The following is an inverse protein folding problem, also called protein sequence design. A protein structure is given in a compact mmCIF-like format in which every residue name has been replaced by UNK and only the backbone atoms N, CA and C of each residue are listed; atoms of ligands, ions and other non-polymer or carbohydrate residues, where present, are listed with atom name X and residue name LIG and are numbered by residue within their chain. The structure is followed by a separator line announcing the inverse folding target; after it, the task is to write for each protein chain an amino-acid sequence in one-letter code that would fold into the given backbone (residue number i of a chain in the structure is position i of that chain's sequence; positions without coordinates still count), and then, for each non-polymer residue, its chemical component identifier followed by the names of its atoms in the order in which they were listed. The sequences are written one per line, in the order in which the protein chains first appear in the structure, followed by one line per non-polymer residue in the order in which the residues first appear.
data_IF_675697392597
#
_entry.id   IF_675697392597
#
_cell.length_a   1.000
_cell.length_b   1.000
_cell.length_c   1.000
_cell.angle_alpha   90.00
_cell.angle_beta   90.00
_cell.angle_gamma   90.00
#
_symmetry.space_group_name_H-M   'P 1'
#
loop_
_entity.id
_entity.type
_entity.pdbx_description
1 polymer ?
#
# COMPACT_ATOMS: atom_id res chain seq x y z
N UNK A 1 2.90 -32.22 0.62
CA UNK A 1 2.68 -30.86 -0.34
C UNK A 1 2.75 -29.73 -0.22
N UNK A 2 3.46 -29.32 -0.34
CA UNK A 2 3.85 -27.90 -0.14
C UNK A 2 2.66 -27.15 -1.23
N UNK A 3 2.41 -25.43 -0.52
CA UNK A 3 1.17 -25.01 -1.15
C UNK A 3 1.90 -23.62 -1.72
N UNK A 4 2.15 -23.50 -2.56
CA UNK A 4 2.47 -22.19 -2.99
C UNK A 4 1.82 -21.25 -3.59
N UNK A 5 1.68 -19.88 -2.69
CA UNK A 5 1.19 -18.91 -2.71
C UNK A 5 2.27 -18.03 -3.97
N UNK A 6 1.86 -17.66 -4.97
CA UNK A 6 2.27 -16.53 -5.84
C UNK A 6 2.24 -15.40 -5.48
N UNK A 7 3.93 -14.89 -5.26
CA UNK A 7 4.21 -13.44 -4.99
C UNK A 7 4.69 -12.98 -5.83
N UNK A 8 4.60 -11.60 -6.47
CA UNK A 8 5.48 -10.91 -7.55
C UNK A 8 5.10 -9.51 -6.77
N UNK A 9 6.31 -8.78 -7.31
CA UNK A 9 6.89 -7.35 -7.58
C UNK A 9 5.60 -6.41 -7.71
N UNK A 10 4.92 -5.76 -7.17
CA UNK A 10 4.03 -4.88 -7.92
C UNK A 10 4.71 -3.29 -8.10
N UNK A 11 5.14 -3.41 -9.31
CA UNK A 11 6.30 -2.54 -10.03
C UNK A 11 4.83 -1.18 -10.29
N UNK A 12 4.91 -0.03 -10.13
CA UNK A 12 4.12 1.10 -9.99
C UNK A 12 2.69 1.11 -10.16
N UNK A 13 2.42 -0.25 -9.18
CA UNK A 13 1.03 -0.09 -8.79
C UNK A 13 0.35 0.68 -7.83
N UNK A 14 -0.87 1.06 -7.61
CA UNK A 14 -1.42 1.90 -6.74
C UNK A 14 -3.10 1.65 -6.53
N UNK A 15 -2.78 1.20 -5.47
CA UNK A 15 -4.38 1.12 -4.62
C UNK A 15 -4.91 2.16 -4.69
N UNK A 16 -6.23 3.09 -5.11
CA UNK A 16 -6.76 3.98 -4.81
C UNK A 16 -8.31 3.61 -4.48
N UNK A 17 -9.00 4.45 -3.52
CA UNK A 17 -10.19 4.51 -2.99
C UNK A 17 -10.99 5.93 -2.66
N UNK A 18 -12.27 5.85 -2.79
CA UNK A 18 -12.63 7.86 -2.77
C UNK A 18 -13.16 7.35 -1.46
N UNK A 19 -12.93 7.90 -0.28
CA UNK A 19 -12.39 8.40 0.97
C UNK A 19 -14.66 8.54 1.28
N UNK A 20 -15.28 8.65 2.68
CA UNK A 20 -16.51 8.81 2.80
C UNK A 20 -16.34 10.13 2.72
N UNK A 21 -15.58 11.53 2.65
CA UNK A 21 -15.54 12.61 2.31
C UNK A 21 -15.33 13.27 0.60
N UNK A 22 -15.53 12.29 0.14
CA UNK A 22 -15.52 12.02 -1.64
C UNK A 22 -13.93 12.13 -2.03
N UNK A 23 -12.73 11.92 -1.18
CA UNK A 23 -11.48 11.93 -1.14
C UNK A 23 -10.63 11.34 -1.93
N UNK A 24 -9.79 11.36 -3.03
CA UNK A 24 -9.09 10.54 -3.94
C UNK A 24 -7.72 10.13 -2.81
N UNK A 25 -7.79 8.73 -2.27
CA UNK A 25 -6.68 8.85 -1.84
C UNK A 25 -5.83 7.18 -2.94
N UNK A 26 -4.83 7.63 -2.68
CA UNK A 26 -3.62 5.93 -3.18
C UNK A 26 -2.87 5.64 -2.03
N UNK A 27 -2.32 4.55 -1.91
CA UNK A 27 -1.53 3.65 -1.25
C UNK A 27 -0.60 3.09 -2.77
N UNK A 28 0.71 2.64 -2.51
CA UNK A 28 1.91 2.36 -3.01
C UNK A 28 1.33 0.90 -2.89
N UNK A 29 1.28 -0.35 -3.85
CA UNK A 29 1.00 -1.63 -4.07
C UNK A 29 2.67 -2.34 -3.62
N UNK A 30 2.99 -3.17 -2.49
CA UNK A 30 4.42 -3.74 -2.43
C UNK A 30 4.32 -5.03 -3.50
N UNK A 31 3.19 -5.56 -3.31
CA UNK A 31 3.21 -7.36 -4.22
C UNK A 31 2.19 -7.16 -4.83
N UNK A 32 1.63 -8.19 -5.12
CA UNK A 32 0.71 -8.97 -5.81
C UNK A 32 0.66 -10.46 -5.40
N UNK A 33 -0.40 -10.86 -5.21
CA UNK A 33 -0.28 -12.05 -4.27
C UNK A 33 -1.75 -12.66 -5.06
N UNK A 34 -1.57 -13.88 -5.43
CA UNK A 34 -2.76 -14.83 -6.01
C UNK A 34 -3.58 -15.87 -4.80
N UNK A 35 -3.87 -16.04 -4.69
CA UNK A 35 -4.55 -17.27 -3.94
C UNK A 35 -4.90 -18.71 -4.96
N UNK A 36 -5.60 -19.44 -4.28
CA UNK A 36 -5.50 -21.39 -4.65
C UNK A 36 -6.98 -21.00 -6.00
N UNK A 37 -7.66 -19.99 -5.89
CA UNK A 37 -8.80 -19.96 -6.96
C UNK A 37 -8.45 -18.99 -8.06
N UNK A 38 -7.11 -18.37 -7.48
CA UNK A 38 -6.81 -16.95 -9.10
C UNK A 38 -7.20 -16.34 -8.93
N UNK A 39 -7.81 -16.14 -7.27
CA UNK A 39 -8.39 -14.33 -6.90
C UNK A 39 -6.79 -13.22 -6.72
N UNK A 40 -6.51 -12.48 -7.61
CA UNK A 40 -5.04 -11.58 -7.06
C UNK A 40 -5.75 -10.40 -6.62
N UNK A 41 -4.73 -10.11 -5.55
CA UNK A 41 -5.04 -9.28 -4.88
C UNK A 41 -3.29 -8.08 -4.49
N UNK A 42 -3.72 -7.11 -4.49
CA UNK A 42 -2.20 -5.97 -4.06
C UNK A 42 -2.24 -5.78 -2.29
N UNK A 43 -1.37 -6.18 -2.15
CA UNK A 43 -0.64 -5.86 -0.52
C UNK A 43 -0.05 -4.42 -0.53
N UNK A 44 -0.55 -3.31 0.18
CA UNK A 44 -0.27 -2.61 0.54
C UNK A 44 0.27 -2.60 2.02
N UNK A 45 1.38 -1.71 1.95
CA UNK A 45 2.03 -1.57 3.53
C UNK A 45 1.23 -0.33 4.45
N UNK A 46 1.34 -0.80 6.03
CA UNK A 46 1.33 0.12 6.92
C UNK A 46 1.19 -0.08 8.03
N UNK A 47 0.90 1.02 9.26
CA UNK A 47 1.52 -0.05 10.52
C UNK A 47 0.09 -0.25 10.98
N UNK A 48 0.39 -1.59 11.71
CA UNK A 48 -1.25 -1.60 12.35
C UNK A 48 -1.42 -0.99 13.77
N UNK A 49 -2.19 -1.55 14.66
CA UNK A 49 -2.79 -0.48 15.81
C UNK A 49 -1.44 -1.02 17.24
N UNK A 50 -0.27 -1.88 16.29
CA UNK A 50 0.52 -1.99 17.38
C UNK A 50 1.83 -1.29 17.08
N UNK A 51 1.89 -0.24 17.86
CA UNK A 51 2.70 0.61 17.47
C UNK A 51 4.25 0.56 16.78
N UNK A 52 4.76 -0.97 16.10
CA UNK A 52 5.87 -0.75 15.85
C UNK A 52 5.96 -1.92 14.28
N UNK A 53 4.68 -2.89 14.28
CA UNK A 53 4.79 -3.44 13.23
C UNK A 53 3.94 -2.93 11.32
N UNK A 54 4.92 -2.81 10.94
CA UNK A 54 4.79 -2.58 9.52
C UNK A 54 4.23 -4.32 8.55
N UNK A 55 2.94 -3.82 8.28
CA UNK A 55 2.85 -5.41 8.17
C UNK A 55 2.06 -5.50 6.66
N UNK A 56 1.92 -5.79 5.58
CA UNK A 56 1.22 -5.85 4.10
C UNK A 56 -0.02 -6.48 5.03
N UNK A 57 -1.44 -6.26 4.24
CA UNK A 57 -2.39 -5.92 4.04
C UNK A 57 -3.20 -5.19 2.83
N UNK A 58 -4.39 -6.09 2.84
CA UNK A 58 -5.35 -5.83 1.89
C UNK A 58 -6.18 -4.49 2.26
N UNK A 59 -5.54 -3.59 1.11
CA UNK A 59 -6.85 -2.55 1.12
C UNK A 59 -8.03 -2.34 0.84
N UNK A 60 -9.15 -1.98 1.55
CA UNK A 60 -10.48 -1.70 1.72
C UNK A 60 -10.83 -0.94 0.19
N UNK A 61 -11.41 -2.14 -0.53
CA UNK A 61 -11.74 -1.23 -1.83
C UNK A 61 -13.06 -0.52 -1.98
N UNK A 62 -13.75 0.05 -0.09
CA UNK A 62 -14.77 0.45 -0.80
C UNK A 62 -14.80 1.53 -1.68
N UNK A 63 -15.29 1.58 -2.84
CA UNK A 63 -15.80 2.31 -4.20
C UNK A 63 -13.82 2.94 -4.42
N UNK A 64 -12.89 1.47 -4.94
CA UNK A 64 -11.47 1.73 -5.16
C UNK A 64 -11.46 0.70 -5.95
N UNK A 65 -9.98 0.31 -6.36
CA UNK A 65 -9.60 -0.49 -7.15
C UNK A 65 -8.20 -0.75 -7.66
N UNK A 66 -7.59 -0.83 -8.64
CA UNK A 66 -5.82 -0.43 -8.47
C UNK A 66 -5.38 0.15 -9.94
N UNK A 67 -4.59 1.28 -10.34
CA UNK A 67 -4.28 1.80 -11.24
C UNK A 67 -2.47 1.57 -11.30
N UNK A 68 -2.26 1.35 -12.59
CA UNK A 68 -0.61 1.63 -13.08
C UNK A 68 -0.41 2.92 -13.30
N UNK A 69 0.82 3.27 -12.45
CA UNK A 69 1.03 4.59 -12.98
C UNK A 69 0.93 5.47 -13.78
N UNK A 70 1.25 4.37 -15.12
CA UNK A 70 1.30 5.12 -16.71
C UNK A 70 0.03 5.55 -16.83
N UNK A 71 -1.28 5.02 -16.09
CA UNK A 71 -2.51 5.26 -16.78
C UNK A 71 -3.18 6.67 -15.73
N UNK A 72 -2.39 6.97 -14.78
CA UNK A 72 -2.70 7.95 -13.63
C UNK A 72 -2.56 9.25 -15.00
N UNK A 73 -3.62 10.07 -14.35
CA UNK A 73 -3.61 11.61 -15.05
C UNK A 73 -2.19 12.22 -13.93
N UNK A 74 -1.81 13.33 -14.75
CA UNK A 74 -0.91 14.19 -13.64
C UNK A 74 -1.45 14.59 -12.25
N UNK A 75 -2.52 15.00 -12.31
CA UNK A 75 -2.90 15.48 -10.67
C UNK A 75 -2.87 14.27 -9.57
N UNK A 76 -3.34 12.56 -10.59
CA UNK A 76 -3.31 11.39 -9.55
C UNK A 76 -1.98 11.05 -9.69
N UNK A 77 -0.91 11.09 -10.26
CA UNK A 77 0.01 10.96 -9.92
C UNK A 77 0.71 12.34 -8.74
N UNK A 78 -0.07 13.09 -8.87
CA UNK A 78 1.08 14.27 -7.94
C UNK A 78 0.24 13.44 -6.85
N UNK A 79 -1.05 13.63 -6.55
CA UNK A 79 -1.46 13.22 -5.25
C UNK A 79 -0.81 11.73 -4.90
N UNK A 80 -0.24 10.49 -5.62
CA UNK A 80 -0.62 9.44 -5.34
C UNK A 80 1.19 9.79 -4.57
N UNK A 81 1.78 10.65 -5.29
CA UNK A 81 3.31 10.74 -4.65
C UNK A 81 3.20 11.55 -2.90
N UNK A 82 2.19 12.11 -3.03
CA UNK A 82 1.79 13.39 -1.86
C UNK A 82 1.60 11.84 -0.80
N UNK A 83 0.45 11.40 -0.92
CA UNK A 83 -0.53 10.31 -0.06
C UNK A 83 0.77 8.96 0.42
N UNK A 84 1.71 8.32 -0.43
CA UNK A 84 2.75 7.53 -0.83
C UNK A 84 3.62 7.84 -0.26
N UNK A 85 4.35 9.46 -0.11
CA UNK A 85 5.16 9.79 0.59
C UNK A 85 5.12 8.96 2.21
N UNK A 86 6.72 8.53 2.15
CA UNK A 86 7.07 8.10 3.43
C UNK A 86 7.64 9.65 4.03
N UNK A 87 6.63 9.55 5.47
CA UNK A 87 7.18 10.50 6.28
C UNK A 87 8.72 10.58 6.61
N UNK A 88 10.00 10.96 6.06
CA UNK A 88 10.98 10.88 6.84
C UNK A 88 11.43 10.86 7.85
N UNK A 89 10.47 12.18 8.75
CA UNK A 89 10.81 12.83 10.07
C UNK A 89 10.03 11.60 10.77
N UNK A 90 8.89 10.89 10.07
CA UNK A 90 8.43 10.04 11.24
C UNK A 90 9.67 8.85 11.13
N UNK A 91 9.98 8.39 9.95
CA UNK A 91 10.93 7.07 9.91
C UNK A 91 11.98 7.63 10.75
N UNK A 92 12.73 8.80 10.88
CA UNK A 92 13.83 9.18 12.13
C UNK A 92 13.34 9.24 13.22
N UNK A 93 12.41 9.21 13.85
CA UNK A 93 11.80 9.73 15.10
C UNK A 93 11.39 7.83 15.54
N UNK A 94 10.82 6.85 14.75
CA UNK A 94 10.50 5.44 15.01
C UNK A 94 12.29 5.08 14.93
N UNK A 95 13.31 5.27 14.52
CA UNK A 95 14.60 4.56 14.09
C UNK A 95 15.24 5.61 15.65
N UNK A 96 14.94 6.53 16.20
CA UNK A 96 15.58 7.17 17.12
C UNK A 96 14.76 6.25 19.22
N UNK A 97 13.19 5.75 18.40
CA UNK A 97 13.33 5.07 19.87
C UNK A 97 13.62 3.53 19.94
N UNK A 98 13.89 3.26 18.95
CA UNK A 98 14.28 1.81 18.15
C UNK A 98 15.50 1.69 19.35
N UNK A 99 16.44 2.69 19.24
CA UNK A 99 18.07 2.99 19.91
C UNK A 99 18.33 3.56 21.39
N UNK A 100 17.07 3.61 21.98
CA UNK A 100 16.91 4.03 23.14
C UNK A 100 16.05 2.96 24.17
N UNK A 101 16.53 1.65 23.55
CA UNK A 101 15.76 0.52 24.36
C UNK A 101 17.10 -0.51 24.85
#
# INVERSE_FOLDING_TARGET
MDKELHISAAEDWYSFRISASGELEFKRVALWAADKQGSVRGLVSGSGNKKFANYLYNAPHAHGGYIHWNDMTPDQQKKAKQDCQIDIDRLKELQADDTSS
#
